data_IF_889761946774
#
_entry.id   IF_889761946774
#
_cell.length_a   1.000
_cell.length_b   1.000
_cell.length_c   1.000
_cell.angle_alpha   90.00
_cell.angle_beta   90.00
_cell.angle_gamma   90.00
#
_symmetry.space_group_name_H-M   'P 1'
#
loop_
_entity.id
_entity.type
_entity.pdbx_description
1 polymer ?
#
# COMPACT_ATOMS: atom_id res chain seq x y z
N UNK A 1 4.95 24.72 -17.08
CA UNK A 1 5.48 23.49 -16.58
C UNK A 1 3.50 22.82 -16.77
N UNK A 2 3.44 21.65 -17.46
CA UNK A 2 2.42 21.05 -17.72
C UNK A 2 2.66 19.88 -16.80
N UNK A 3 1.31 19.33 -16.02
CA UNK A 3 1.40 18.84 -15.16
C UNK A 3 -0.36 17.74 -15.96
N UNK A 4 -0.27 16.33 -16.22
CA UNK A 4 -1.31 15.60 -16.29
C UNK A 4 -1.27 14.89 -14.87
N UNK A 5 -2.41 14.92 -14.60
CA UNK A 5 -3.16 13.96 -13.57
C UNK A 5 -4.00 13.19 -13.34
N UNK A 6 -4.47 12.43 -12.29
CA UNK A 6 -5.74 11.40 -11.96
C UNK A 6 -6.32 12.72 -11.22
N UNK A 7 -7.84 12.80 -12.19
CA UNK A 7 -8.58 13.54 -11.33
C UNK A 7 -9.56 13.10 -10.34
N UNK A 8 -8.69 12.10 -9.47
CA UNK A 8 -9.73 11.94 -8.00
C UNK A 8 -8.33 11.46 -6.96
N UNK A 9 -7.55 12.17 -7.77
CA UNK A 9 -6.48 12.63 -6.81
C UNK A 9 -7.46 14.05 -5.77
N UNK A 10 -7.38 13.93 -4.68
CA UNK A 10 -7.84 14.60 -3.42
C UNK A 10 -7.01 15.81 -3.30
N UNK A 11 -7.59 16.97 -3.74
CA UNK A 11 -7.15 18.31 -3.49
C UNK A 11 -6.37 18.85 -4.43
N UNK A 12 -6.14 18.26 -5.60
CA UNK A 12 -5.09 18.13 -7.19
C UNK A 12 -4.82 19.94 -7.36
N UNK A 13 -6.32 20.48 -7.57
CA UNK A 13 -6.50 21.92 -7.83
C UNK A 13 -5.47 23.14 -6.79
N UNK A 14 -5.94 22.33 -5.65
CA UNK A 14 -5.34 23.00 -4.42
C UNK A 14 -3.61 23.03 -4.17
N UNK A 15 -3.74 22.17 -4.47
CA UNK A 15 -1.79 21.60 -4.50
C UNK A 15 -0.86 21.75 -5.57
N UNK A 16 -1.60 21.97 -7.05
CA UNK A 16 -0.88 21.67 -8.11
C UNK A 16 -0.75 22.41 -8.84
N UNK A 17 -2.19 23.36 -8.65
CA UNK A 17 -2.80 24.55 -9.96
C UNK A 17 -2.10 25.72 -10.21
N UNK A 18 -1.05 26.07 -8.98
CA UNK A 18 0.33 27.15 -8.88
C UNK A 18 0.74 26.93 -9.69
N UNK A 19 1.27 25.60 -10.24
CA UNK A 19 2.80 25.52 -10.64
C UNK A 19 2.71 25.34 -12.06
N UNK A 20 1.62 25.22 -12.85
CA UNK A 20 1.13 25.52 -13.94
C UNK A 20 -0.03 24.67 -14.71
N UNK A 21 0.08 24.73 -15.99
CA UNK A 21 -1.03 23.92 -17.03
C UNK A 21 -1.76 22.57 -15.78
N UNK A 22 -2.66 22.25 -15.79
CA UNK A 22 -3.02 21.03 -14.70
C UNK A 22 -4.13 20.67 -15.39
N UNK A 23 -4.08 19.34 -16.16
CA UNK A 23 -4.77 19.09 -16.91
C UNK A 23 -5.06 17.28 -16.02
N UNK A 24 -6.52 17.60 -15.63
CA UNK A 24 -7.00 16.60 -15.02
C UNK A 24 -8.03 15.35 -16.18
N UNK A 25 -7.74 13.90 -16.00
CA UNK A 25 -8.66 13.00 -16.37
C UNK A 25 -8.63 12.07 -15.14
N UNK A 26 -9.63 11.00 -15.71
CA UNK A 26 -9.91 9.75 -15.21
C UNK A 26 -8.41 8.94 -15.29
N UNK A 27 -7.94 8.37 -14.08
CA UNK A 27 -6.64 7.63 -13.94
C UNK A 27 -6.42 6.71 -15.11
N UNK A 28 -7.76 5.66 -15.34
CA UNK A 28 -7.79 4.78 -16.09
C UNK A 28 -7.78 5.16 -17.92
N UNK A 29 -7.92 6.65 -18.49
CA UNK A 29 -8.18 7.54 -19.43
C UNK A 29 -6.38 8.05 -19.42
N UNK A 30 -6.06 7.91 -19.05
CA UNK A 30 -4.59 8.94 -18.91
C UNK A 30 -3.80 7.47 -20.21
N UNK A 31 -3.83 8.47 -21.81
CA UNK A 31 -2.93 7.45 -22.50
C UNK A 31 -1.94 8.43 -22.84
N UNK A 32 -0.39 7.69 -23.71
CA UNK A 32 0.39 8.00 -24.01
C UNK A 32 0.72 9.64 -24.85
N UNK A 33 -0.64 9.87 -25.75
CA UNK A 33 -0.99 10.61 -26.25
C UNK A 33 -1.36 12.21 -25.16
N UNK A 34 -2.06 12.02 -24.16
CA UNK A 34 -2.44 13.04 -23.18
C UNK A 34 -0.69 13.55 -22.74
N UNK A 35 -0.02 12.78 -22.31
CA UNK A 35 1.59 13.24 -21.86
C UNK A 35 2.64 13.26 -22.59
N UNK A 36 2.34 13.15 -23.80
CA UNK A 36 3.48 13.88 -25.19
C UNK A 36 4.42 15.10 -24.86
N UNK A 37 3.62 16.06 -24.10
CA UNK A 37 4.19 17.55 -24.14
C UNK A 37 3.98 17.67 -22.60
N UNK A 38 3.63 16.81 -21.41
CA UNK A 38 3.72 17.23 -20.19
C UNK A 38 5.29 17.35 -19.36
N UNK A 39 5.30 17.67 -18.68
CA UNK A 39 6.21 18.02 -17.63
C UNK A 39 6.58 16.78 -16.66
N UNK A 40 4.98 16.42 -16.22
CA UNK A 40 4.79 15.76 -14.79
C UNK A 40 3.47 14.90 -14.76
N UNK A 41 3.66 13.80 -14.40
CA UNK A 41 2.59 12.50 -14.24
C UNK A 41 2.14 12.68 -13.13
N UNK A 42 1.26 12.94 -12.47
CA UNK A 42 0.46 12.78 -11.24
C UNK A 42 -0.57 11.67 -11.27
N UNK A 43 -0.44 10.25 -10.46
CA UNK A 43 -1.14 9.04 -10.93
C UNK A 43 -1.68 8.85 -9.47
N UNK A 44 -2.28 7.89 -9.40
CA UNK A 44 -3.00 6.63 -8.13
C UNK A 44 -3.12 5.65 -9.14
N UNK A 45 -2.51 4.24 -8.29
CA UNK A 45 -3.07 2.52 -8.47
C UNK A 45 -3.31 2.26 -9.56
N UNK A 46 -4.31 2.78 -10.52
CA UNK A 46 -5.45 2.37 -11.47
C UNK A 46 -4.41 2.79 -13.08
N UNK A 47 -3.39 3.51 -12.48
CA UNK A 47 -2.72 4.32 -13.79
C UNK A 47 -1.29 3.14 -14.13
N UNK A 48 -1.22 2.38 -14.68
CA UNK A 48 0.19 1.76 -15.31
C UNK A 48 1.00 2.12 -15.87
N UNK A 49 1.90 2.82 -14.63
CA UNK A 49 3.26 3.75 -15.48
C UNK A 49 4.31 2.87 -15.70
N UNK A 50 4.95 2.83 -17.10
CA UNK A 50 5.40 1.74 -18.26
C UNK A 50 5.76 2.52 -19.72
N UNK A 51 7.03 1.84 -20.20
CA UNK A 51 7.37 2.23 -21.02
C UNK A 51 6.11 2.31 -22.01
N UNK A 52 5.30 1.65 -22.38
CA UNK A 52 3.85 1.98 -23.35
C UNK A 52 3.64 3.41 -23.33
N UNK A 53 3.33 3.93 -21.93
CA UNK A 53 2.62 5.16 -21.19
C UNK A 53 3.59 6.34 -21.49
N UNK A 54 5.07 5.90 -21.26
CA UNK A 54 6.00 7.39 -20.83
C UNK A 54 6.80 7.29 -22.21
N UNK A 55 6.52 6.21 -23.24
CA UNK A 55 7.75 6.60 -25.00
C UNK A 55 7.11 7.96 -24.99
N UNK A 56 8.04 8.25 -25.69
CA UNK A 56 8.06 9.83 -26.28
C UNK A 56 7.45 10.90 -26.06
N UNK A 57 7.22 10.43 -24.33
CA UNK A 57 7.19 11.21 -24.00
C UNK A 57 7.81 12.48 -23.35
N UNK A 58 7.48 13.95 -22.58
CA UNK A 58 8.68 14.88 -22.16
C UNK A 58 8.54 15.10 -20.87
N UNK A 59 7.95 13.76 -20.09
CA UNK A 59 7.50 13.53 -18.60
C UNK A 59 9.40 13.39 -17.95
N UNK A 60 9.39 14.03 -17.24
CA UNK A 60 10.59 14.11 -16.38
C UNK A 60 10.16 13.85 -14.86
N UNK A 61 8.85 13.93 -13.99
CA UNK A 61 9.01 13.45 -13.33
C UNK A 61 7.39 12.88 -13.21
N UNK A 62 7.47 11.37 -12.41
CA UNK A 62 6.35 10.83 -12.11
C UNK A 62 6.07 10.98 -10.54
N UNK A 63 4.95 11.17 -10.08
CA UNK A 63 4.29 11.31 -8.51
C UNK A 63 3.03 10.46 -8.51
N UNK A 64 3.24 8.76 -7.91
CA UNK A 64 1.97 8.13 -6.85
C UNK A 64 1.28 8.98 -6.07
N UNK A 65 0.28 9.01 -5.98
CA UNK A 65 0.07 9.83 -4.68
C UNK A 65 -1.81 8.50 -4.26
N UNK A 66 -0.14 7.26 -4.02
CA UNK A 66 -0.51 6.06 -3.21
C UNK A 66 0.10 5.59 -2.54
N UNK A 67 0.36 4.63 -1.70
CA UNK A 67 1.18 4.18 -1.00
C UNK A 67 1.93 3.06 -1.71
N UNK A 68 1.25 2.33 -2.54
CA UNK A 68 2.06 1.03 -3.33
C UNK A 68 2.35 1.89 -4.56
N UNK A 69 3.57 1.05 -4.91
CA UNK A 69 4.09 1.58 -6.39
C UNK A 69 4.14 0.48 -7.62
N UNK A 70 3.09 -0.74 -7.17
CA UNK A 70 3.34 -1.91 -7.98
C UNK A 70 2.98 -1.84 -9.32
N UNK A 71 2.12 -0.61 -9.89
CA UNK A 71 1.55 0.18 -11.07
C UNK A 71 2.92 1.02 -12.03
N UNK A 72 4.00 0.96 -11.05
CA UNK A 72 5.21 2.03 -11.58
C UNK A 72 6.48 1.33 -12.06
N UNK A 73 6.91 1.10 -13.31
CA UNK A 73 7.93 0.45 -13.85
C UNK A 73 9.26 1.54 -13.31
N UNK A 74 9.60 1.63 -12.19
CA UNK A 74 10.94 2.19 -11.52
C UNK A 74 11.73 1.91 -11.97
N UNK A 75 12.33 0.89 -12.85
CA UNK A 75 13.56 0.04 -13.79
C UNK A 75 13.53 0.93 -15.19
N UNK A 76 12.61 1.33 -15.30
CA UNK A 76 12.23 2.00 -16.53
C UNK A 76 12.33 3.80 -16.65
N UNK A 77 11.72 3.78 -15.33
CA UNK A 77 11.92 5.47 -14.62
C UNK A 77 13.22 5.69 -14.69
N UNK A 78 14.24 4.69 -13.88
CA UNK A 78 15.91 4.96 -14.04
C UNK A 78 16.40 5.12 -15.53
N UNK A 79 16.27 4.36 -16.09
CA UNK A 79 16.69 4.26 -17.17
C UNK A 79 16.80 5.33 -17.88
N UNK A 80 15.47 6.04 -18.12
CA UNK A 80 15.04 7.19 -18.86
C UNK A 80 15.34 8.31 -18.10
N UNK A 81 15.94 8.51 -16.44
CA UNK A 81 16.22 9.67 -15.86
C UNK A 81 14.84 10.33 -15.10
N UNK A 82 13.85 9.79 -14.72
CA UNK A 82 12.69 9.99 -15.20
C UNK A 82 12.53 10.23 -13.28
N UNK A 83 12.11 10.94 -12.71
CA UNK A 83 12.33 10.98 -11.27
C UNK A 83 11.29 10.68 -10.68
N UNK A 84 11.00 10.17 -9.70
CA UNK A 84 9.90 9.21 -9.22
C UNK A 84 9.86 9.56 -7.43
N UNK A 85 8.36 10.05 -6.96
CA UNK A 85 8.06 10.32 -6.11
C UNK A 85 6.63 9.42 -5.68
N UNK A 86 6.21 8.87 -4.34
CA UNK A 86 5.38 8.20 -3.93
C UNK A 86 5.10 8.39 -2.24
N UNK A 87 4.07 8.42 -1.78
CA UNK A 87 3.58 8.82 -0.31
C UNK A 87 4.12 7.82 0.74
N UNK A 88 4.84 6.85 0.90
CA UNK A 88 4.95 5.44 1.84
C UNK A 88 3.95 5.53 3.56
N UNK A 89 2.97 5.02 3.77
CA UNK A 89 2.79 5.44 5.00
C UNK A 89 1.33 6.43 4.84
N UNK A 90 1.24 7.24 3.95
CA UNK A 90 0.42 8.20 4.38
C UNK A 90 -1.01 8.60 4.62
N UNK A 91 -1.39 7.12 4.11
CA UNK A 91 -2.82 6.48 4.34
C UNK A 91 -3.02 5.45 5.64
N UNK A 92 -1.97 5.00 6.28
CA UNK A 92 -1.64 4.43 7.52
C UNK A 92 -2.90 3.96 8.20
N UNK A 93 -2.74 5.45 8.84
CA UNK A 93 -3.70 5.35 9.84
C UNK A 93 -5.21 5.22 9.24
N UNK A 94 -5.57 5.82 8.01
CA UNK A 94 -6.91 5.47 7.70
C UNK A 94 -7.57 3.88 6.88
N UNK A 95 -6.36 3.08 6.84
CA UNK A 95 -5.99 1.84 6.85
C UNK A 95 -6.11 1.25 8.15
N UNK A 96 -5.43 1.55 9.24
CA UNK A 96 -5.84 0.87 10.31
C UNK A 96 -7.17 1.28 11.60
N UNK A 97 -7.56 2.47 10.84
CA UNK A 97 -9.06 2.23 11.71
C UNK A 97 -10.04 1.79 10.76
N UNK A 98 -9.91 1.42 9.10
CA UNK A 98 -10.51 0.66 8.59
C UNK A 98 -10.49 -1.08 9.12
N UNK A 99 -9.23 -1.27 9.39
CA UNK A 99 -8.80 -2.77 9.64
C UNK A 99 -9.83 -2.67 11.53
N UNK A 100 -9.78 -1.64 11.80
CA UNK A 100 -10.49 -1.20 13.45
C UNK A 100 -11.48 -2.06 13.51
N UNK A 101 -12.52 -1.07 12.45
CA UNK A 101 -13.78 -1.32 12.40
C UNK A 101 -14.16 -2.30 11.56
N UNK A 102 -14.04 -2.93 10.90
CA UNK A 102 -13.65 -4.41 10.20
C UNK A 102 -13.96 -5.52 11.66
N UNK A 103 -13.17 -5.41 12.24
CA UNK A 103 -12.63 -6.30 13.25
C UNK A 103 -14.00 -5.87 14.73
N UNK A 104 -14.60 -4.38 14.60
CA UNK A 104 -15.55 -4.49 15.97
C UNK A 104 -16.88 -5.22 14.69
N UNK A 105 -17.08 -4.61 13.69
CA UNK A 105 -17.76 -5.84 13.25
C UNK A 105 -18.08 -7.01 12.85
N UNK A 106 -16.81 -7.53 12.64
CA UNK A 106 -16.53 -8.94 13.28
C UNK A 106 -17.00 -9.68 14.30
N UNK A 107 -16.44 -9.11 15.31
CA UNK A 107 -16.63 -9.04 16.57
C UNK A 107 -18.22 -9.19 17.30
N UNK A 108 -18.96 -8.36 16.64
CA UNK A 108 -20.73 -8.18 16.68
C UNK A 108 -21.21 -9.40 15.84
N UNK A 109 -20.99 -9.47 14.51
CA UNK A 109 -21.34 -10.61 14.03
C UNK A 109 -21.01 -11.99 14.24
N UNK A 110 -20.28 -12.01 14.75
CA UNK A 110 -19.91 -13.57 15.00
C UNK A 110 -19.65 -13.96 17.08
N UNK A 111 -20.20 -12.74 17.44
CA UNK A 111 -19.96 -12.72 18.97
C UNK A 111 -19.09 -13.00 19.93
N UNK A 112 -17.93 -12.68 19.48
CA UNK A 112 -16.39 -12.51 20.52
C UNK A 112 -16.14 -11.47 20.98
N UNK A 113 -15.48 -10.98 22.07
CA UNK A 113 -15.23 -10.33 22.71
C UNK A 113 -13.48 -9.84 22.22
N UNK A 114 -12.95 -8.23 21.66
CA UNK A 114 -12.13 -7.81 20.98
C UNK A 114 -11.38 -8.03 21.48
N UNK A 115 -11.02 -7.71 22.56
CA UNK A 115 -9.96 -7.88 23.88
C UNK A 115 -9.55 -9.53 24.61
N UNK A 116 -10.61 -10.56 24.20
CA UNK A 116 -9.99 -12.12 24.41
C UNK A 116 -9.82 -12.47 23.05
N UNK A 117 -9.56 -11.76 21.68
CA UNK A 117 -9.15 -12.36 20.79
C UNK A 117 -7.23 -12.43 20.41
N UNK A 118 -6.79 -13.17 19.80
CA UNK A 118 -5.62 -13.24 19.00
C UNK A 118 -5.82 -12.37 18.29
N UNK A 119 -4.64 -11.13 17.58
CA UNK A 119 -4.92 -10.84 16.23
C UNK A 119 -3.56 -10.87 15.40
N UNK A 120 -3.25 -11.75 14.00
CA UNK A 120 -2.24 -12.28 13.59
C UNK A 120 -2.09 -11.02 12.77
N UNK A 121 -0.93 -10.63 12.80
CA UNK A 121 -0.48 -9.31 11.82
C UNK A 121 0.81 -9.69 10.76
N UNK A 122 0.44 -10.03 9.63
CA UNK A 122 1.15 -10.16 8.56
C UNK A 122 2.15 -9.13 7.43
N UNK A 123 3.12 -8.51 7.86
CA UNK A 123 3.63 -7.31 7.36
C UNK A 123 4.27 -6.65 8.32
N UNK A 124 5.04 -6.28 9.26
CA UNK A 124 5.28 -4.57 10.25
C UNK A 124 5.74 -3.63 9.67
N UNK A 125 5.50 -3.22 8.21
CA UNK A 125 5.60 -1.74 7.87
C UNK A 125 5.15 -0.75 8.40
N UNK A 126 4.72 0.08 7.41
CA UNK A 126 3.59 1.76 8.23
C UNK A 126 2.54 1.07 8.75
N UNK A 127 1.66 0.08 8.51
CA UNK A 127 0.08 -0.10 8.40
C UNK A 127 0.58 -1.17 10.18
N UNK A 128 1.19 -2.34 9.75
CA UNK A 128 1.10 -3.26 10.44
C UNK A 128 1.86 -2.79 11.85
N UNK A 129 3.02 -2.13 11.98
CA UNK A 129 3.31 -1.02 13.11
C UNK A 129 2.55 -0.72 13.92
N UNK A 130 1.39 0.40 13.02
CA UNK A 130 0.46 1.28 13.61
C UNK A 130 -0.33 0.55 14.33
N UNK A 131 -0.90 -0.44 13.49
CA UNK A 131 -2.33 -1.60 14.13
C UNK A 131 -1.61 -2.27 15.20
N UNK A 132 -0.29 -2.92 14.74
CA UNK A 132 -0.31 -3.60 16.63
C UNK A 132 -0.37 -2.69 17.67
N UNK A 133 0.55 -1.78 17.36
CA UNK A 133 0.48 -0.88 18.74
C UNK A 133 -1.09 0.06 19.08
N UNK A 134 -1.55 0.01 18.15
CA UNK A 134 -3.50 0.63 18.43
C UNK A 134 -4.19 -0.90 19.09
N UNK A 135 -4.05 -1.94 19.35
CA UNK A 135 -4.46 -2.95 19.08
C UNK A 135 -4.01 -3.55 20.96
N UNK A 136 -2.45 -3.30 20.65
CA UNK A 136 -2.16 -3.76 22.22
C UNK A 136 -2.47 -2.64 23.13
N UNK A 137 -2.74 -1.22 22.75
CA UNK A 137 -3.24 -0.52 23.65
C UNK A 137 -4.72 -0.26 24.31
N UNK A 138 -5.42 -1.46 23.38
CA UNK A 138 -6.99 -1.74 23.56
C UNK A 138 -7.21 -2.82 24.37
N UNK A 139 -5.73 -3.14 24.53
CA UNK A 139 -5.62 -4.59 25.63
C UNK A 139 -5.92 -6.18 24.63
N UNK A 140 -5.77 -6.01 23.19
CA UNK A 140 -5.44 -7.18 22.46
C UNK A 140 -4.20 -7.66 22.24
N UNK A 141 -4.24 -9.21 22.40
CA UNK A 141 -3.10 -9.96 22.14
C UNK A 141 -2.95 -10.26 20.68
N UNK A 142 -1.61 -9.31 20.25
CA UNK A 142 -0.82 -9.79 18.56
C UNK A 142 -0.06 -10.74 18.51
N UNK A 143 0.31 -11.48 17.74
CA UNK A 143 1.07 -12.08 16.98
C UNK A 143 1.66 -11.20 15.75
N UNK A 144 2.81 -11.16 15.31
CA UNK A 144 3.44 -10.36 14.30
C UNK A 144 4.38 -11.15 13.54
N UNK A 145 4.23 -11.38 12.47
CA UNK A 145 5.23 -12.16 11.44
C UNK A 145 5.46 -10.64 9.94
N UNK A 146 6.85 -10.89 10.20
CA UNK A 146 7.45 -10.49 8.90
C UNK A 146 8.59 -10.57 8.68
N UNK A 147 9.05 -11.87 7.78
CA UNK A 147 10.22 -12.17 7.21
C UNK A 147 12.18 -11.42 7.14
N UNK A 148 11.41 -9.80 6.63
CA UNK A 148 12.30 -8.96 6.51
C UNK A 148 12.76 -8.09 7.46
N UNK A 149 12.30 -8.34 8.72
CA UNK A 149 12.69 -8.00 10.16
C UNK A 149 13.14 -8.85 11.13
N UNK A 150 14.19 -7.94 11.94
CA UNK A 150 14.99 -8.65 13.01
C UNK A 150 14.39 -8.31 14.46
N UNK A 151 15.05 -8.42 15.34
CA UNK A 151 15.26 -7.82 16.79
C UNK A 151 15.91 -6.45 17.22
N UNK A 152 16.28 -6.16 15.90
CA UNK A 152 17.11 -5.40 15.52
C UNK A 152 16.61 -3.65 15.21
N UNK A 153 15.19 -4.15 14.34
CA UNK A 153 14.44 -3.49 13.71
C UNK A 153 13.56 -2.92 14.47
N UNK A 154 12.99 -3.78 15.43
CA UNK A 154 12.08 -3.11 16.12
C UNK A 154 12.19 -4.44 17.58
N UNK A 155 11.37 -3.66 18.55
CA UNK A 155 11.09 -3.85 20.03
C UNK A 155 10.23 -5.06 20.27
N UNK A 156 9.47 -5.11 18.85
CA UNK A 156 8.10 -6.72 19.01
C UNK A 156 8.83 -7.38 18.94
N UNK A 157 8.21 -8.53 19.60
CA UNK A 157 8.69 -9.95 19.55
C UNK A 157 7.87 -10.42 17.94
N UNK A 158 8.68 -10.79 17.17
CA UNK A 158 8.75 -11.55 16.21
C UNK A 158 8.36 -12.91 16.25
N UNK A 159 7.21 -13.42 15.29
CA UNK A 159 7.05 -15.17 15.16
C UNK A 159 6.81 -15.59 14.01
N UNK A 160 6.65 -17.01 14.09
CA UNK A 160 6.45 -17.31 12.74
C UNK A 160 5.33 -17.41 12.15
N UNK A 161 5.48 -17.38 10.40
CA UNK A 161 4.06 -17.21 10.03
C UNK A 161 3.03 -18.64 10.45
N UNK A 162 3.10 -19.43 10.69
CA UNK A 162 2.50 -20.55 11.36
C UNK A 162 1.98 -20.27 13.01
N UNK A 163 2.52 -19.38 13.86
CA UNK A 163 2.23 -19.05 14.72
C UNK A 163 1.04 -17.53 14.59
N UNK A 164 1.56 -17.61 13.56
CA UNK A 164 0.44 -15.91 13.13
C UNK A 164 -0.72 -16.83 12.76
N UNK A 165 -0.60 -17.72 12.07
CA UNK A 165 -2.06 -18.97 11.38
C UNK A 165 -2.58 -19.10 12.64
N UNK A 166 -2.48 -19.23 13.27
CA UNK A 166 -3.03 -19.66 14.78
C UNK A 166 -3.71 -19.33 15.68
N UNK A 167 -3.83 -17.65 14.87
CA UNK A 167 -4.72 -16.38 15.40
C UNK A 167 -6.33 -16.22 15.00
N UNK A 168 -7.34 -15.94 16.26
CA UNK A 168 -8.60 -15.46 15.66
C UNK A 168 -8.59 -14.80 14.45
N UNK A 169 -7.93 -13.84 14.05
CA UNK A 169 -8.36 -12.47 13.28
C UNK A 169 -6.85 -12.63 12.49
N UNK A 170 -6.98 -12.76 11.31
CA UNK A 170 -5.53 -12.11 10.59
C UNK A 170 -5.75 -11.02 9.76
N UNK A 171 -4.66 -10.19 9.84
CA UNK A 171 -4.68 -8.92 9.01
C UNK A 171 -3.52 -8.53 8.07
N UNK A 172 -3.34 -8.78 6.96
CA UNK A 172 -2.33 -8.31 5.77
C UNK A 172 -1.84 -7.44 5.79
N UNK A 173 -0.70 -6.90 5.73
CA UNK A 173 -0.46 -5.67 5.62
C UNK A 173 1.01 -5.55 4.50
N UNK A 174 0.74 -6.57 3.70
CA UNK A 174 2.40 -7.13 2.62
C UNK A 174 2.11 -6.11 1.11
N UNK A 175 2.86 -6.02 0.69
CA UNK A 175 3.08 -5.85 -0.35
C UNK A 175 2.43 -7.13 -1.79
N UNK A 176 2.17 -6.98 -2.80
CA UNK A 176 1.72 -8.22 -3.60
C UNK A 176 3.29 -8.25 -4.36
N UNK A 177 3.79 -9.41 -4.08
CA UNK A 177 5.19 -9.93 -4.65
C UNK A 177 4.81 -11.10 -5.17
N UNK A 178 5.61 -11.48 -6.31
CA UNK A 178 5.48 -13.10 -7.11
C UNK A 178 7.10 -13.87 -6.91
N UNK A 179 7.67 -12.68 -6.65
CA UNK A 179 9.31 -13.47 -6.92
C UNK A 179 9.65 -12.94 -5.32
N UNK A 180 10.54 -13.32 -5.40
CA UNK A 180 11.75 -13.31 -3.74
C UNK A 180 11.95 -14.20 -2.97
N UNK A 181 12.86 -14.07 -1.98
CA UNK A 181 12.97 -15.16 -0.84
C UNK A 181 11.28 -15.57 -0.13
N UNK A 182 10.40 -14.30 -0.01
CA UNK A 182 9.17 -14.54 0.33
C UNK A 182 8.13 -13.94 -0.23
N UNK A 183 7.69 -14.46 -1.22
CA UNK A 183 6.37 -14.15 -2.02
C UNK A 183 5.67 -13.91 -1.36
N UNK A 184 4.94 -12.96 -1.66
CA UNK A 184 3.11 -12.60 -1.04
C UNK A 184 2.15 -13.12 -1.56
N UNK A 185 2.08 -13.44 -3.20
CA UNK A 185 1.20 -13.61 -3.79
C UNK A 185 0.83 -15.32 -3.99
N UNK A 186 -0.13 -15.69 -3.29
CA UNK A 186 -0.95 -16.82 -3.10
C UNK A 186 -0.11 -17.33 -1.22
N UNK A 187 0.20 -16.05 -0.87
CA UNK A 187 1.19 -16.54 0.80
C UNK A 187 -0.07 -17.30 1.84
N UNK A 188 -1.12 -17.36 1.04
CA UNK A 188 -2.45 -17.76 2.35
C UNK A 188 -3.35 -18.52 1.24
N UNK A 189 -3.27 -19.67 1.02
CA UNK A 189 -4.09 -20.54 0.18
C UNK A 189 -4.78 -21.60 0.63
N UNK A 190 -5.29 -22.62 -0.10
CA UNK A 190 -6.16 -23.35 0.81
C UNK A 190 -5.40 -23.68 1.81
N UNK A 191 -4.46 -24.88 1.46
CA UNK A 191 -3.28 -25.45 2.95
C UNK A 191 -3.49 -24.71 3.95
N UNK A 192 -3.51 -22.79 3.98
CA UNK A 192 -2.97 -21.91 5.29
C UNK A 192 -4.39 -22.28 5.88
N UNK A 193 -5.46 -21.64 4.52
CA UNK A 193 -7.21 -21.79 5.04
C UNK A 193 -7.60 -23.07 5.79
N UNK A 194 -6.95 -23.92 5.64
CA UNK A 194 -7.11 -25.54 5.64
C UNK A 194 -6.76 -25.34 7.20
N UNK A 195 -6.30 -24.95 7.95
CA UNK A 195 -5.15 -24.98 9.24
C UNK A 195 -5.73 -24.13 9.61
N UNK A 196 -6.69 -22.75 9.82
CA UNK A 196 -7.24 -21.76 10.30
C UNK A 196 -8.73 -22.60 10.90
#
# INVERSE_FOLDING_TARGET
MKIVADENIPLLHRFFGEFGELIAKPGREITSSDILDADVLLVRSVTQVDQRLLKDSTVRFVGTCTAGQDHVDLDYLNQQDIRFAAAPGANANSVVEYVLSCLSILADTHSFEVDEATVGIIGYGNVGRRLNKKLQRLGVTTKVYDPFKTSEDTEEALCSLDEVLQCDVISLHVPLTDDGEFPTQYMIDAEQISAL
#
